data_IF_178184871773
#
_entry.id   IF_178184871773
#
_cell.length_a   1.000
_cell.length_b   1.000
_cell.length_c   1.000
_cell.angle_alpha   90.00
_cell.angle_beta   90.00
_cell.angle_gamma   90.00
#
_symmetry.space_group_name_H-M   'P 1'
#
loop_
_entity.id
_entity.type
_entity.pdbx_description
1 polymer ?
#
# COMPACT_ATOMS: atom_id res chain seq x y z
N UNK A 1 -11.62 8.30 -4.35
CA UNK A 1 -10.61 8.27 -3.04
C UNK A 1 -10.68 9.04 -1.73
N UNK A 2 -11.98 9.36 -1.22
CA UNK A 2 -12.09 10.79 -0.14
C UNK A 2 -11.12 10.44 1.13
N UNK A 3 -9.99 10.19 1.55
CA UNK A 3 -9.88 10.31 2.67
C UNK A 3 -10.08 10.83 3.29
N UNK A 4 -11.53 10.94 3.90
CA UNK A 4 -11.71 11.75 5.40
C UNK A 4 -10.99 11.18 6.09
N UNK A 5 -10.22 11.86 6.58
CA UNK A 5 -9.66 11.89 8.21
C UNK A 5 -10.84 12.34 9.34
N UNK A 6 -11.91 11.47 9.62
CA UNK A 6 -13.25 11.48 9.94
C UNK A 6 -12.56 10.87 11.64
N UNK A 7 -12.17 12.33 12.62
CA UNK A 7 -12.25 12.12 13.27
C UNK A 7 -13.24 10.87 15.00
N UNK A 8 -14.06 10.82 14.38
CA UNK A 8 -14.80 9.80 14.82
C UNK A 8 -14.52 8.64 15.00
N UNK A 9 -13.39 7.81 14.30
CA UNK A 9 -13.02 6.49 14.35
C UNK A 9 -11.84 6.64 15.63
N UNK A 10 -11.61 7.39 16.37
CA UNK A 10 -10.48 7.38 17.15
C UNK A 10 -11.39 7.76 18.34
N UNK A 11 -11.54 7.14 19.44
CA UNK A 11 -12.11 7.04 20.72
C UNK A 11 -12.04 8.31 21.60
N UNK A 12 -11.01 8.66 21.71
CA UNK A 12 -11.06 10.50 22.08
C UNK A 12 -10.52 11.07 21.35
N UNK A 13 -11.30 12.04 20.53
CA UNK A 13 -10.42 13.48 20.76
C UNK A 13 -10.46 14.18 21.87
N UNK A 14 -9.98 14.41 22.70
CA UNK A 14 -9.84 15.12 23.91
C UNK A 14 -10.81 16.59 23.18
N UNK A 15 -11.80 16.54 24.48
CA UNK A 15 -12.79 17.88 25.02
C UNK A 15 -11.82 19.08 25.22
N UNK A 16 -10.81 18.73 25.07
CA UNK A 16 -9.77 20.14 25.70
C UNK A 16 -9.27 21.39 24.67
N UNK A 17 -8.99 22.16 24.88
CA UNK A 17 -8.63 23.52 24.10
C UNK A 17 -7.47 22.58 22.97
N UNK A 18 -7.63 23.61 21.60
CA UNK A 18 -5.95 23.20 21.02
C UNK A 18 -4.69 23.39 22.03
N UNK A 19 -3.67 22.32 21.90
CA UNK A 19 -2.55 22.58 22.76
C UNK A 19 -1.68 23.00 21.73
N UNK A 20 -0.26 23.84 21.98
CA UNK A 20 0.48 23.92 21.22
C UNK A 20 1.44 22.20 21.06
N UNK A 21 1.53 22.24 19.85
CA UNK A 21 1.69 21.32 19.40
C UNK A 21 3.20 20.89 19.20
N UNK A 22 3.98 21.81 20.50
CA UNK A 22 5.52 21.71 20.64
C UNK A 22 6.42 20.70 20.38
N UNK A 23 5.52 19.81 21.17
CA UNK A 23 5.89 18.25 21.46
C UNK A 23 5.87 17.41 20.64
N UNK A 24 5.31 17.43 19.14
CA UNK A 24 5.06 16.36 17.93
C UNK A 24 5.96 16.69 17.03
N UNK A 25 6.26 15.55 16.09
CA UNK A 25 7.36 15.22 15.20
C UNK A 25 7.11 15.29 13.97
N UNK A 26 5.88 15.14 13.73
CA UNK A 26 5.22 14.56 11.72
C UNK A 26 4.22 15.67 12.09
N UNK A 27 3.33 16.16 12.50
CA UNK A 27 2.67 16.82 12.40
C UNK A 27 3.54 18.49 12.46
N UNK A 28 3.01 19.25 11.68
CA UNK A 28 3.52 20.34 11.45
C UNK A 28 3.18 21.46 12.96
N UNK A 29 4.36 21.96 13.69
CA UNK A 29 4.27 22.74 14.64
C UNK A 29 3.24 23.97 15.00
N UNK A 30 2.50 24.28 16.04
CA UNK A 30 1.34 24.99 15.73
C UNK A 30 0.20 24.46 17.03
N UNK A 31 -0.96 25.16 17.13
CA UNK A 31 -2.21 25.22 17.94
C UNK A 31 -3.10 23.41 16.78
N UNK A 32 -3.03 22.58 17.52
CA UNK A 32 -3.40 21.07 17.31
C UNK A 32 -4.38 20.76 17.98
N UNK A 33 -5.13 19.46 17.88
CA UNK A 33 -5.89 18.90 18.87
C UNK A 33 -5.01 17.49 18.80
N UNK A 34 -3.77 17.20 17.99
CA UNK A 34 -3.40 15.79 18.33
C UNK A 34 -2.74 15.58 19.60
N UNK A 35 -2.20 14.73 20.33
CA UNK A 35 -1.86 14.47 21.40
C UNK A 35 -0.64 13.64 20.87
N UNK A 36 0.68 13.89 21.69
CA UNK A 36 2.01 12.95 21.38
C UNK A 36 1.59 11.32 20.87
N UNK A 37 0.57 11.30 21.86
CA UNK A 37 0.28 9.26 21.59
C UNK A 37 -1.16 9.23 20.78
N UNK A 38 -1.75 9.69 20.45
CA UNK A 38 -2.06 10.33 19.31
C UNK A 38 -1.67 9.69 17.80
N UNK A 39 -0.72 11.50 17.72
CA UNK A 39 0.72 11.34 16.72
C UNK A 39 1.19 9.48 16.49
N UNK A 40 2.18 9.59 17.74
CA UNK A 40 2.54 8.50 17.35
C UNK A 40 1.62 6.88 17.41
N UNK A 41 0.22 6.93 17.53
CA UNK A 41 -0.59 6.21 17.26
C UNK A 41 -0.52 6.08 15.59
N UNK A 42 -1.18 7.14 15.27
CA UNK A 42 -1.58 7.73 13.65
C UNK A 42 -0.54 7.28 12.93
N UNK A 43 1.13 7.83 13.16
CA UNK A 43 2.53 7.60 12.91
C UNK A 43 2.28 5.72 12.44
N UNK A 44 2.63 5.31 13.58
CA UNK A 44 2.63 3.71 13.67
C UNK A 44 1.75 2.86 12.58
N UNK A 45 0.36 3.25 12.97
CA UNK A 45 -1.34 2.82 11.91
C UNK A 45 -0.64 3.50 10.09
N UNK A 46 -0.51 4.18 10.05
CA UNK A 46 -0.53 4.95 8.74
C UNK A 46 0.82 3.89 8.22
N UNK A 47 1.69 4.01 8.25
CA UNK A 47 3.13 3.23 8.38
C UNK A 47 2.49 1.87 7.81
N UNK A 48 2.27 1.11 8.33
CA UNK A 48 1.32 -0.11 8.24
C UNK A 48 0.64 -0.41 7.13
N UNK A 49 -0.37 0.44 7.29
CA UNK A 49 -1.45 0.89 5.97
C UNK A 49 -0.60 0.70 4.92
N UNK A 50 0.41 1.86 4.54
CA UNK A 50 0.99 2.06 3.31
C UNK A 50 1.65 0.91 3.10
N UNK A 51 2.80 0.21 3.99
CA UNK A 51 3.33 -0.92 4.20
C UNK A 51 2.64 -2.17 3.27
N UNK A 52 1.62 -2.49 3.97
CA UNK A 52 0.89 -3.29 3.63
C UNK A 52 0.20 -3.07 1.91
N UNK A 53 -0.06 -1.69 1.42
CA UNK A 53 -0.44 -1.68 0.08
C UNK A 53 0.50 -1.32 -0.77
N UNK A 54 1.87 -1.38 -0.25
CA UNK A 54 2.45 -1.53 -1.69
C UNK A 54 3.32 -2.64 -1.48
N UNK A 55 2.88 -3.87 -0.72
CA UNK A 55 3.13 -5.37 -0.56
C UNK A 55 1.96 -5.80 -1.45
N UNK A 56 0.71 -5.37 -1.27
CA UNK A 56 -0.22 -6.04 -2.36
C UNK A 56 -0.47 -5.99 -3.87
N UNK A 57 0.00 -4.06 -3.91
CA UNK A 57 0.26 -3.26 -5.38
C UNK A 57 1.55 -4.58 -5.78
N UNK A 58 2.30 -4.80 -5.29
CA UNK A 58 3.79 -5.51 -5.24
C UNK A 58 3.55 -6.98 -5.83
N UNK A 59 2.90 -7.75 -5.25
CA UNK A 59 2.34 -8.61 -4.92
C UNK A 59 1.20 -9.02 -6.81
N UNK A 60 0.45 -8.27 -6.55
CA UNK A 60 -0.60 -7.85 -7.68
C UNK A 60 0.30 -7.80 -8.98
N UNK A 61 1.14 -7.23 -9.08
CA UNK A 61 1.99 -6.95 -10.43
C UNK A 61 3.07 -8.08 -10.85
N UNK A 62 3.33 -8.81 -9.88
CA UNK A 62 4.40 -10.06 -9.57
C UNK A 62 3.48 -11.04 -10.28
N UNK A 63 2.17 -11.40 -9.45
CA UNK A 63 1.66 -12.33 -10.07
C UNK A 63 0.92 -12.27 -11.51
N UNK A 64 0.49 -11.09 -11.80
CA UNK A 64 0.17 -10.53 -13.62
C UNK A 64 1.73 -10.93 -14.25
N UNK A 65 2.55 -10.33 -14.14
CA UNK A 65 3.35 -11.08 -14.86
C UNK A 65 4.06 -12.43 -14.87
N UNK A 66 4.13 -13.26 -13.83
CA UNK A 66 4.25 -14.24 -13.29
C UNK A 66 3.54 -15.09 -14.67
N UNK A 67 2.27 -14.76 -14.32
CA UNK A 67 0.70 -15.50 -15.03
C UNK A 67 1.09 -15.24 -16.58
N UNK A 68 1.43 -14.20 -16.87
CA UNK A 68 1.29 -13.49 -18.57
C UNK A 68 2.64 -14.46 -18.94
N UNK A 69 3.83 -14.28 -18.44
CA UNK A 69 5.08 -15.06 -18.86
C UNK A 69 4.86 -16.35 -19.31
N UNK A 70 4.25 -17.19 -18.48
CA UNK A 70 4.07 -18.34 -18.32
C UNK A 70 3.25 -18.74 -19.48
N UNK A 71 2.22 -18.44 -19.96
CA UNK A 71 1.20 -17.78 -20.88
C UNK A 71 2.00 -18.07 -22.20
N UNK A 72 2.80 -16.99 -22.14
CA UNK A 72 3.72 -17.09 -23.65
C UNK A 72 4.59 -17.90 -23.35
N UNK A 73 5.34 -18.24 -22.42
CA UNK A 73 6.46 -19.62 -22.85
C UNK A 73 5.75 -20.96 -23.28
N UNK A 74 4.39 -21.00 -22.64
CA UNK A 74 3.36 -21.97 -23.34
C UNK A 74 3.27 -22.13 -24.60
N UNK A 75 2.94 -20.92 -24.89
CA UNK A 75 3.02 -20.45 -26.82
C UNK A 75 4.05 -20.69 -27.28
N UNK A 76 4.89 -20.09 -26.73
CA UNK A 76 6.53 -20.40 -27.96
C UNK A 76 6.87 -21.35 -27.71
N UNK A 77 6.48 -22.30 -26.96
CA UNK A 77 6.60 -24.12 -26.68
C UNK A 77 6.03 -24.63 -27.50
N UNK A 78 4.94 -24.33 -27.79
CA UNK A 78 3.80 -24.64 -28.91
C UNK A 78 4.26 -24.61 -30.32
N UNK A 79 4.87 -22.99 -30.50
CA UNK A 79 4.83 -22.98 -31.83
C UNK A 79 6.44 -23.97 -32.26
N UNK A 80 7.43 -23.32 -31.44
CA UNK A 80 8.47 -24.34 -31.71
C UNK A 80 8.59 -25.94 -32.23
N UNK A 81 7.43 -26.67 -30.87
CA UNK A 81 7.12 -28.20 -31.35
C UNK A 81 6.58 -28.07 -32.71
N UNK A 82 5.68 -27.09 -32.83
CA UNK A 82 5.24 -27.02 -34.58
C UNK A 82 6.17 -27.15 -35.50
N UNK A 83 6.80 -25.78 -35.65
CA UNK A 83 8.22 -26.16 -36.38
C UNK A 83 8.84 -27.14 -36.88
N UNK A 84 9.26 -27.92 -35.42
CA UNK A 84 10.15 -28.76 -35.92
C UNK A 84 8.99 -30.40 -36.08
N UNK A 85 8.38 -29.99 -36.28
CA UNK A 85 7.11 -31.76 -36.83
C UNK A 85 7.05 -30.94 -38.22
N UNK A 86 7.24 -29.99 -38.52
CA UNK A 86 6.94 -29.22 -39.80
C UNK A 86 8.33 -29.66 -40.42
N UNK A 87 9.47 -29.41 -39.83
CA UNK A 87 10.77 -30.05 -41.08
C UNK A 87 11.64 -31.38 -40.97
N UNK A 88 10.45 -32.01 -39.63
CA UNK A 88 10.77 -33.36 -39.77
C UNK A 88 9.42 -34.21 -40.84
N UNK A 89 8.82 -34.00 -41.27
CA UNK A 89 7.38 -34.05 -42.87
C UNK A 89 8.75 -34.04 -43.86
#
# INVERSE_FOLDING_TARGET
>A
MNMLWDCTQFPTCPSSPAAIGEHLRVCPQGYTCCTSEMEDKLNQQSKLEFENLVEESSHNMRTTFVSRHKKFDGKLWVCLSDMQRLCDM
#
